data_IF_440393075012
#
_entry.id   IF_440393075012
#
_cell.length_a   1.000
_cell.length_b   1.000
_cell.length_c   1.000
_cell.angle_alpha   90.00
_cell.angle_beta   90.00
_cell.angle_gamma   90.00
#
_symmetry.space_group_name_H-M   'P 1'
#
loop_
_entity.id
_entity.type
_entity.pdbx_description
1 polymer ?
#
# COMPACT_ATOMS: atom_id res chain seq x y z
N UNK A 1 60.17 29.47 -35.60
CA UNK A 1 58.80 29.37 -35.68
C UNK A 1 58.10 29.16 -34.47
N UNK A 2 57.71 30.01 -33.77
CA UNK A 2 57.46 29.47 -32.63
C UNK A 2 55.58 29.25 -32.76
N UNK A 3 55.48 28.06 -32.37
CA UNK A 3 54.09 27.75 -32.43
C UNK A 3 52.82 28.10 -31.38
N UNK A 4 52.30 28.48 -32.42
CA UNK A 4 51.25 29.70 -31.09
C UNK A 4 50.17 28.95 -30.80
N UNK A 5 50.29 28.68 -29.19
CA UNK A 5 49.61 28.14 -27.93
C UNK A 5 48.25 29.05 -28.09
N UNK A 6 48.06 29.90 -28.53
CA UNK A 6 46.67 30.91 -28.07
C UNK A 6 45.56 30.04 -28.88
N UNK A 7 45.86 29.72 -30.16
CA UNK A 7 44.80 29.59 -30.82
C UNK A 7 44.52 27.83 -30.50
N UNK A 8 45.24 27.00 -29.70
CA UNK A 8 45.07 25.79 -29.40
C UNK A 8 43.95 25.99 -27.86
N UNK A 9 44.52 26.73 -26.89
CA UNK A 9 43.69 26.82 -26.11
C UNK A 9 42.09 27.67 -26.53
N UNK A 10 42.04 28.57 -27.38
CA UNK A 10 40.62 29.22 -27.86
C UNK A 10 39.79 27.68 -28.36
N UNK A 11 40.06 26.75 -28.82
CA UNK A 11 39.20 25.62 -29.42
C UNK A 11 39.43 24.58 -28.43
N UNK A 12 39.96 24.35 -27.31
CA UNK A 12 40.15 23.22 -26.62
C UNK A 12 39.53 23.44 -25.20
N UNK A 13 39.61 25.03 -24.66
CA UNK A 13 37.95 25.66 -23.61
C UNK A 13 36.71 25.38 -23.70
N UNK A 14 35.99 26.08 -25.00
CA UNK A 14 34.63 25.60 -25.48
C UNK A 14 34.41 24.15 -25.86
N UNK A 15 35.35 23.46 -26.46
CA UNK A 15 35.11 21.85 -26.45
C UNK A 15 34.95 21.20 -25.21
N UNK A 16 35.99 21.48 -23.97
CA UNK A 16 35.76 21.10 -22.88
C UNK A 16 34.29 21.57 -22.31
N UNK A 17 33.83 22.76 -22.48
CA UNK A 17 32.58 23.25 -22.01
C UNK A 17 31.68 22.41 -22.22
N UNK A 18 31.45 22.43 -23.72
CA UNK A 18 30.40 21.60 -24.23
C UNK A 18 30.26 20.22 -23.66
N UNK A 19 31.32 19.44 -23.79
CA UNK A 19 31.41 17.70 -23.35
C UNK A 19 30.96 18.08 -21.84
N UNK A 20 31.35 18.94 -21.24
CA UNK A 20 30.86 18.55 -19.71
C UNK A 20 29.23 18.90 -19.20
N UNK A 21 28.88 20.21 -20.17
CA UNK A 21 27.75 20.77 -20.66
C UNK A 21 26.68 19.12 -21.19
N UNK A 22 27.18 18.69 -21.85
CA UNK A 22 25.77 17.66 -22.51
C UNK A 22 26.18 16.34 -21.27
N UNK A 23 27.59 16.21 -21.05
CA UNK A 23 27.51 14.88 -19.74
C UNK A 23 26.97 15.10 -18.60
N UNK A 24 27.01 16.40 -17.92
CA UNK A 24 25.70 17.51 -16.76
C UNK A 24 24.31 16.76 -17.19
N UNK A 25 23.80 17.73 -18.31
CA UNK A 25 23.10 17.80 -18.63
C UNK A 25 21.95 16.20 -18.83
N UNK A 26 22.84 14.85 -19.71
CA UNK A 26 22.48 13.70 -20.20
C UNK A 26 22.51 13.51 -18.20
N UNK A 27 23.12 13.48 -17.83
CA UNK A 27 23.09 12.49 -16.07
C UNK A 27 21.85 13.14 -15.29
N UNK A 28 21.75 14.05 -15.48
CA UNK A 28 20.58 15.26 -14.98
C UNK A 28 19.13 14.69 -15.34
N UNK A 29 19.52 14.37 -16.76
CA UNK A 29 17.97 14.23 -17.44
C UNK A 29 17.62 12.82 -17.06
N UNK A 30 18.64 11.92 -17.00
CA UNK A 30 18.73 10.42 -16.32
C UNK A 30 18.10 10.57 -14.97
N UNK A 31 18.08 10.54 -14.21
CA UNK A 31 18.13 10.56 -12.94
C UNK A 31 16.95 11.56 -12.62
N UNK A 32 16.00 12.27 -13.44
CA UNK A 32 14.88 13.22 -13.42
C UNK A 32 13.45 12.34 -14.35
N UNK A 33 13.90 11.39 -14.88
CA UNK A 33 13.53 10.38 -15.81
C UNK A 33 13.07 9.38 -14.60
N UNK A 34 14.27 8.84 -14.46
CA UNK A 34 13.90 7.50 -13.40
C UNK A 34 13.17 7.84 -12.23
N UNK A 35 13.02 9.24 -11.32
CA UNK A 35 12.20 9.67 -10.48
C UNK A 35 11.09 10.20 -11.09
N UNK A 36 10.72 10.04 -12.14
CA UNK A 36 9.28 10.49 -12.83
C UNK A 36 8.84 9.11 -12.71
N UNK A 37 9.25 8.52 -13.46
CA UNK A 37 8.96 7.09 -13.56
C UNK A 37 8.72 6.29 -12.23
N UNK A 38 9.31 6.06 -11.08
CA UNK A 38 9.28 5.84 -9.88
C UNK A 38 7.94 6.63 -9.05
N UNK A 39 7.79 7.65 -9.51
CA UNK A 39 6.73 8.39 -8.72
C UNK A 39 5.49 7.89 -9.78
N UNK A 40 5.73 8.06 -11.34
CA UNK A 40 4.53 7.45 -11.70
C UNK A 40 3.93 5.78 -11.25
N UNK A 41 4.74 5.21 -11.16
CA UNK A 41 4.60 3.53 -10.91
C UNK A 41 3.80 3.85 -9.40
N UNK A 42 4.63 4.60 -8.24
CA UNK A 42 4.11 4.40 -7.21
C UNK A 42 2.32 5.10 -6.90
N UNK A 43 2.16 5.96 -7.55
CA UNK A 43 0.74 6.61 -7.78
C UNK A 43 -0.31 5.62 -8.74
N UNK A 44 0.12 5.07 -9.51
CA UNK A 44 -0.67 3.83 -10.09
C UNK A 44 -1.00 3.05 -9.09
N UNK A 45 0.47 2.20 -8.63
CA UNK A 45 -0.19 1.13 -7.76
C UNK A 45 -1.32 1.88 -6.27
N UNK A 46 -0.73 3.25 -5.92
CA UNK A 46 -1.48 3.30 -4.75
C UNK A 46 -3.12 3.93 -5.28
N UNK A 47 -3.17 4.00 -6.64
CA UNK A 47 -5.10 4.09 -6.77
C UNK A 47 -5.88 2.52 -7.16
N UNK A 48 -4.69 1.47 -7.53
CA UNK A 48 -5.41 0.29 -7.60
C UNK A 48 -5.48 0.25 -5.89
N UNK A 49 -5.22 0.31 -5.12
CA UNK A 49 -5.07 -0.40 -3.93
C UNK A 49 -6.14 0.55 -2.92
N UNK A 50 -6.26 1.60 -3.12
CA UNK A 50 -6.93 3.01 -3.01
C UNK A 50 -8.56 2.21 -3.47
N UNK A 51 -8.78 2.16 -4.89
CA UNK A 51 -9.81 1.60 -5.55
C UNK A 51 -10.22 0.05 -4.83
N UNK A 52 -9.58 -0.73 -4.40
CA UNK A 52 -9.62 -2.07 -3.97
C UNK A 52 -10.12 -1.94 -2.27
N UNK A 53 -9.77 -0.95 -1.28
CA UNK A 53 -9.78 -0.64 -0.43
C UNK A 53 -11.23 0.20 -0.20
N UNK A 54 -11.31 1.00 -1.10
CA UNK A 54 -12.25 1.45 -1.04
C UNK A 54 -14.24 0.79 -1.14
N UNK A 55 -13.45 -0.44 -2.05
CA UNK A 55 -14.98 -1.56 -2.22
C UNK A 55 -15.16 -2.08 -1.01
N UNK A 56 -13.79 -2.53 -0.37
CA UNK A 56 -13.83 -3.33 0.72
C UNK A 56 -14.56 -2.57 2.17
N UNK A 57 -14.15 -1.31 2.13
CA UNK A 57 -14.96 -0.78 2.90
C UNK A 57 -16.56 -0.13 3.02
N UNK A 58 -16.82 -0.04 1.06
CA UNK A 58 -18.17 0.26 1.17
C UNK A 58 -19.22 -1.11 1.43
N UNK A 59 -18.34 -2.18 1.02
CA UNK A 59 -19.47 -3.39 1.25
C UNK A 59 -19.32 -3.81 2.86
N UNK A 60 -18.53 -3.45 3.43
CA UNK A 60 -18.12 -3.34 5.21
C UNK A 60 -19.70 -2.27 5.64
N UNK A 61 -19.63 -1.00 5.13
CA UNK A 61 -20.69 -0.21 5.56
C UNK A 61 -22.36 -1.05 5.17
N UNK A 62 -22.62 -1.18 4.17
CA UNK A 62 -23.36 -1.94 3.82
C UNK A 62 -23.46 -4.01 4.57
N UNK A 63 -22.78 -4.41 5.05
CA UNK A 63 -22.78 -5.17 5.17
C UNK A 63 -24.39 -6.11 5.81
N UNK A 64 -24.85 -5.56 6.59
CA UNK A 64 -26.17 -5.46 7.08
C UNK A 64 -27.43 -5.68 5.80
N UNK A 65 -27.05 -5.24 4.89
CA UNK A 65 -27.86 -5.17 3.60
C UNK A 65 -27.05 -6.37 2.25
N UNK A 66 -26.27 -5.89 2.50
CA UNK A 66 -25.21 -6.57 1.29
C UNK A 66 -24.61 -8.22 2.14
N UNK A 67 -24.97 -9.10 1.73
CA UNK A 67 -24.45 -10.05 1.94
C UNK A 67 -23.97 -11.11 0.97
N UNK A 68 -24.18 -10.74 -0.07
CA UNK A 68 -23.82 -11.59 -1.48
C UNK A 68 -22.37 -12.22 -0.75
N UNK A 69 -22.02 -13.48 -0.77
CA UNK A 69 -20.90 -14.12 -0.47
C UNK A 69 -19.86 -13.35 -1.67
N UNK A 70 -20.26 -13.85 -2.98
CA UNK A 70 -19.28 -13.93 -4.48
C UNK A 70 -18.80 -12.40 -4.64
N UNK A 71 -19.83 -11.59 -4.03
CA UNK A 71 -19.32 -9.96 -4.28
C UNK A 71 -18.36 -9.79 -3.28
N UNK A 72 -18.37 -10.61 -1.94
CA UNK A 72 -17.42 -10.05 -1.05
C UNK A 72 -15.95 -11.36 -1.54
N UNK A 73 -16.06 -12.20 -2.12
CA UNK A 73 -14.91 -12.97 -2.39
C UNK A 73 -14.04 -12.57 -3.52
N UNK A 74 -14.85 -12.04 -4.28
CA UNK A 74 -14.07 -10.62 -5.47
C UNK A 74 -13.99 -9.38 -5.28
N UNK A 75 -14.37 -8.64 -4.25
CA UNK A 75 -13.29 -7.70 -3.71
C UNK A 75 -12.16 -8.05 -2.76
N UNK A 76 -12.62 -8.95 -1.98
CA UNK A 76 -11.11 -9.27 -1.01
C UNK A 76 -10.24 -9.97 -1.95
N UNK A 77 -10.81 -10.66 -3.22
CA UNK A 77 -9.19 -11.61 -3.88
C UNK A 77 -8.83 -9.96 -4.41
N UNK A 78 -9.60 -8.89 -5.16
CA UNK A 78 -9.03 -7.98 -5.86
C UNK A 78 -8.21 -7.23 -4.94
N UNK A 79 -8.42 -6.88 -3.59
CA UNK A 79 -7.85 -6.50 -2.93
C UNK A 79 -6.44 -7.31 -2.55
N UNK A 80 -6.46 -8.34 -2.22
CA UNK A 80 -5.22 -9.59 -2.25
C UNK A 80 -4.21 -9.20 -3.51
N UNK A 81 -4.74 -9.13 -4.87
CA UNK A 81 -3.87 -9.28 -5.51
C UNK A 81 -3.13 -7.64 -6.07
N UNK A 82 -3.74 -6.30 -5.61
CA UNK A 82 -3.62 -5.02 -5.48
C UNK A 82 -2.22 -5.01 -4.21
N UNK A 83 -2.46 -5.70 -3.19
CA UNK A 83 -1.40 -5.76 -2.05
C UNK A 83 -0.30 -6.60 -2.81
N UNK A 84 -0.93 -7.94 -3.46
CA UNK A 84 0.45 -9.02 -4.07
C UNK A 84 1.44 -7.98 -5.10
N UNK A 85 0.60 -7.20 -6.36
CA UNK A 85 1.00 -6.42 -7.36
C UNK A 85 2.01 -5.08 -6.89
N UNK A 86 1.62 -4.42 -5.83
CA UNK A 86 2.25 -3.54 -5.47
C UNK A 86 3.31 -3.55 -4.16
N UNK A 87 3.68 -5.34 -3.73
CA UNK A 87 4.58 -5.85 -2.21
C UNK A 87 6.16 -4.84 -2.44
N UNK A 88 6.65 -5.13 -4.16
CA UNK A 88 7.49 -4.19 -4.02
C UNK A 88 8.30 -3.04 -4.24
N UNK A 89 7.12 -2.24 -4.64
CA UNK A 89 6.74 -0.93 -4.90
C UNK A 89 6.21 -0.16 -3.74
N UNK A 90 5.79 -0.91 -2.30
CA UNK A 90 5.25 -0.55 -1.57
C UNK A 90 6.53 -0.27 -0.47
N UNK A 91 5.92 0.96 1.00
CA UNK A 91 7.12 0.28 1.82
C UNK A 91 6.87 -0.93 2.38
N UNK A 92 8.46 -1.16 3.21
CA UNK A 92 8.46 -2.26 3.62
C UNK A 92 7.19 -2.41 5.26
N UNK A 93 6.98 -1.25 5.76
CA UNK A 93 6.07 -1.15 6.84
C UNK A 93 4.79 -1.64 6.49
N UNK A 94 4.00 -1.76 5.14
CA UNK A 94 3.11 -2.38 4.38
C UNK A 94 3.43 -3.58 4.30
N UNK A 95 4.34 -4.37 4.43
CA UNK A 95 3.96 -6.10 4.09
C UNK A 95 3.37 -6.68 5.25
N UNK A 96 2.85 -6.84 6.14
CA UNK A 96 1.99 -7.21 6.85
C UNK A 96 0.59 -6.83 6.40
N UNK A 97 0.27 -5.64 5.40
CA UNK A 97 -1.27 -5.30 4.82
C UNK A 97 -2.04 -6.13 4.87
N UNK A 98 -1.91 -7.65 3.81
CA UNK A 98 -2.79 -8.57 3.67
C UNK A 98 -2.74 -9.12 4.51
N UNK A 99 -1.62 -9.78 5.73
CA UNK A 99 -2.65 -10.25 7.44
C UNK A 99 -3.36 -9.61 8.00
N UNK A 100 -2.76 -8.30 7.95
CA UNK A 100 -4.19 -7.72 8.76
C UNK A 100 -5.22 -7.09 8.12
N UNK A 101 -5.42 -7.29 6.73
CA UNK A 101 -6.60 -7.14 5.89
C UNK A 101 -7.62 -8.76 6.08
N UNK A 102 -6.54 -9.47 6.61
CA UNK A 102 -7.67 -11.27 6.58
C UNK A 102 -7.94 -10.79 8.33
N UNK A 103 -7.13 -9.95 9.09
CA UNK A 103 -7.18 -10.14 10.42
C UNK A 103 -8.49 -9.44 10.40
N UNK A 104 -9.34 -8.42 10.39
CA UNK A 104 -9.98 -6.98 9.91
C UNK A 104 -11.16 -8.01 9.91
N UNK A 105 -10.86 -8.58 8.38
CA UNK A 105 -12.42 -8.83 7.77
C UNK A 105 -12.73 -10.31 8.38
N UNK A 106 -11.66 -11.44 8.92
CA UNK A 106 -11.75 -12.04 9.65
C UNK A 106 -13.13 -12.03 10.90
N UNK A 107 -12.41 -10.95 11.87
CA UNK A 107 -13.60 -10.90 12.96
C UNK A 107 -14.76 -9.86 12.42
N UNK A 108 -14.77 -9.20 11.56
CA UNK A 108 -16.18 -8.24 11.21
C UNK A 108 -16.89 -9.09 10.29
N UNK A 109 -16.67 -9.88 10.00
CA UNK A 109 -17.71 -10.95 9.01
C UNK A 109 -17.57 -12.16 8.91
N UNK A 110 -16.49 -12.92 9.91
CA UNK A 110 -16.32 -14.05 10.17
C UNK A 110 -15.19 -15.30 9.14
N UNK A 111 -14.40 -14.92 8.70
CA UNK A 111 -13.56 -14.87 7.79
C UNK A 111 -12.06 -15.90 7.79
N UNK A 112 -12.85 -17.16 8.95
CA UNK A 112 -11.94 -18.33 8.36
C UNK A 112 -12.40 -18.69 6.92
N UNK A 113 -13.13 -18.76 6.47
CA UNK A 113 -13.81 -19.04 5.38
C UNK A 113 -13.70 -18.19 4.03
N UNK A 114 -13.45 -17.20 4.17
CA UNK A 114 -13.54 -15.87 2.90
C UNK A 114 -11.43 -16.14 2.53
N UNK A 115 -10.96 -16.24 3.66
CA UNK A 115 -9.73 -16.69 3.40
C UNK A 115 -9.05 -18.15 2.49
N UNK A 116 -9.82 -19.34 2.75
CA UNK A 116 -9.64 -20.46 2.53
C UNK A 116 -10.77 -20.33 1.26
N UNK A 117 -11.35 -19.95 0.44
CA UNK A 117 -12.28 -20.34 -0.24
C UNK A 117 -11.97 -20.80 -1.86
N UNK A 118 -10.57 -21.15 -1.94
CA UNK A 118 -10.18 -22.20 -3.14
C UNK A 118 -10.77 -23.58 -3.33
N UNK A 119 -11.39 -24.04 -2.25
CA UNK A 119 -12.07 -25.49 -1.92
C UNK A 119 -12.97 -25.89 -1.70
N UNK A 120 -14.26 -25.08 -1.37
CA UNK A 120 -15.87 -25.76 -1.00
C UNK A 120 -17.12 -24.90 -1.52
N UNK A 121 -17.17 -25.27 -2.53
CA UNK A 121 -18.88 -24.37 -2.96
C UNK A 121 -20.06 -25.06 -2.13
N UNK A 122 -19.93 -25.46 -0.75
CA UNK A 122 -20.76 -25.52 0.59
C UNK A 122 -21.10 -24.09 0.94
N UNK A 123 -22.35 -23.55 0.50
CA UNK A 123 -23.26 -22.55 1.34
C UNK A 123 -22.32 -21.82 2.26
N UNK A 124 -21.54 -21.77 1.99
CA UNK A 124 -20.80 -20.08 2.83
C UNK A 124 -21.18 -19.06 3.31
N UNK A 125 -22.02 -18.98 4.33
CA UNK A 125 -22.69 -18.40 4.98
C UNK A 125 -21.70 -17.37 5.48
N UNK A 126 -21.76 -15.84 5.37
CA UNK A 126 -20.68 -14.82 6.19
C UNK A 126 -21.61 -15.41 7.67
N UNK A 127 -20.72 -15.12 8.65
CA UNK A 127 -20.53 -15.05 10.13
C UNK A 127 -22.01 -14.51 10.54
N UNK A 128 -22.83 -14.27 11.98
CA UNK A 128 -23.52 -13.55 12.22
C UNK A 128 -22.94 -11.79 12.37
N UNK A 129 -23.59 -11.07 11.72
CA UNK A 129 -22.75 -9.62 11.98
C UNK A 129 -22.24 -9.06 13.24
N UNK A 130 -21.39 -8.99 13.75
CA UNK A 130 -21.04 -7.86 14.86
C UNK A 130 -20.36 -6.33 14.35
N UNK A 131 -21.54 -5.99 15.17
CA UNK A 131 -21.49 -4.10 14.48
C UNK A 131 -19.90 -3.79 15.42
N UNK A 132 -19.51 -4.45 16.47
CA UNK A 132 -18.38 -3.63 17.02
C UNK A 132 -17.07 -4.03 16.48
N UNK A 133 -16.98 -4.92 15.67
CA UNK A 133 -15.77 -5.70 14.79
C UNK A 133 -16.54 -5.09 13.39
N UNK A 134 -17.19 -5.05 13.05
CA UNK A 134 -17.30 -4.39 11.66
C UNK A 134 -17.31 -3.03 11.87
N UNK A 135 -17.11 -2.01 12.74
CA UNK A 135 -16.87 -0.55 12.86
C UNK A 135 -14.87 -0.34 12.65
N UNK A 136 -14.57 -1.79 13.31
CA UNK A 136 -13.20 -2.00 13.78
C UNK A 136 -12.43 -1.89 12.36
N UNK A 137 -13.17 -2.86 11.74
CA UNK A 137 -12.44 -3.38 10.19
C UNK A 137 -12.93 -1.91 9.40
N UNK A 138 -14.11 -1.49 9.51
CA UNK A 138 -14.15 0.38 8.56
C UNK A 138 -13.02 1.15 8.70
N UNK A 139 -12.74 1.47 10.03
CA UNK A 139 -12.02 2.36 10.51
C UNK A 139 -10.39 1.68 10.15
N UNK A 140 -10.47 0.72 10.46
CA UNK A 140 -8.44 0.00 10.35
C UNK A 140 -8.54 0.43 8.80
N UNK A 141 -9.37 -0.28 7.73
CA UNK A 141 -9.88 0.49 6.08
C UNK A 141 -9.26 1.73 6.17
N UNK A 142 -10.21 2.69 7.11
CA UNK A 142 -9.73 3.99 6.57
C UNK A 142 -8.58 4.72 6.67
N UNK A 143 -7.99 3.79 7.89
CA UNK A 143 -6.53 4.62 8.57
C UNK A 143 -5.86 3.85 7.21
N UNK A 144 -5.37 2.99 7.01
CA UNK A 144 -4.81 2.13 5.68
C UNK A 144 -5.02 3.07 4.70
N UNK A 145 -6.09 3.57 3.67
CA UNK A 145 -6.68 4.39 3.38
C UNK A 145 -6.03 5.77 3.22
N UNK A 146 -5.62 6.40 4.56
CA UNK A 146 -4.95 7.88 4.67
C UNK A 146 -3.63 7.05 4.65
N UNK A 147 -3.00 6.16 4.84
CA UNK A 147 -1.83 5.80 4.77
C UNK A 147 -1.04 5.86 3.50
N UNK A 148 -2.17 5.04 2.46
CA UNK A 148 -1.38 4.77 0.86
C UNK A 148 -1.42 5.95 0.36
N UNK A 149 -2.74 7.18 0.74
CA UNK A 149 -2.66 8.32 0.24
C UNK A 149 -1.50 9.19 0.53
N UNK A 150 -1.53 9.11 2.35
CA UNK A 150 0.31 9.70 2.23
C UNK A 150 1.43 9.33 1.07
N UNK A 151 1.23 8.32 1.25
CA UNK A 151 2.41 6.84 0.55
C UNK A 151 2.05 7.82 -1.14
N UNK A 152 1.02 7.76 -1.62
CA UNK A 152 1.26 8.28 -2.96
C UNK A 152 1.66 10.03 -3.11
N UNK A 153 1.39 10.41 -2.64
CA UNK A 153 1.70 11.86 -2.29
C UNK A 153 2.83 12.39 -2.01
N UNK A 154 3.70 11.69 -1.17
CA UNK A 154 4.16 12.14 -0.75
C UNK A 154 6.08 11.83 -1.63
N UNK A 155 6.89 12.89 -1.50
CA UNK A 155 8.31 13.04 -2.05
C UNK A 155 9.17 11.67 -2.02
N UNK A 156 9.68 11.68 -3.17
CA UNK A 156 10.73 9.82 -3.26
C UNK A 156 11.17 10.06 -2.15
N UNK A 157 12.07 10.88 -1.29
CA UNK A 157 13.05 10.84 -0.25
C UNK A 157 12.18 10.55 1.03
N UNK A 158 10.65 10.42 1.04
CA UNK A 158 10.06 10.43 2.66
C UNK A 158 8.89 9.53 1.99
N UNK A 159 8.78 9.00 0.81
CA UNK A 159 7.57 7.93 0.49
C UNK A 159 7.83 6.61 1.43
N UNK A 160 9.26 5.99 1.28
CA UNK A 160 9.73 4.73 1.92
C UNK A 160 9.52 4.70 3.73
N UNK A 161 9.13 6.49 4.14
CA UNK A 161 9.28 6.26 5.56
C UNK A 161 7.92 6.48 5.68
N UNK A 162 6.83 6.52 4.67
CA UNK A 162 5.26 6.19 5.20
C UNK A 162 5.40 5.00 6.32
N UNK A 163 4.36 5.26 7.53
CA UNK A 163 4.01 4.04 8.07
C UNK A 163 2.61 3.71 7.96
N UNK A 164 2.67 2.07 8.30
CA UNK A 164 1.29 1.58 8.28
C UNK A 164 1.62 1.01 9.88
N UNK A 165 0.52 0.41 10.52
CA UNK A 165 0.21 -0.03 11.68
C UNK A 165 -0.37 -0.74 11.37
N UNK A 166 -0.11 -2.24 11.18
CA UNK A 166 -0.44 -3.27 11.08
C UNK A 166 -1.95 -3.82 12.38
N UNK A 167 -2.58 -4.91 11.95
CA UNK A 167 -4.17 -4.26 12.74
C UNK A 167 -4.23 -4.63 14.03
N UNK A 168 -3.39 -5.98 15.09
CA UNK A 168 -3.28 -6.12 16.24
C UNK A 168 -2.63 -5.04 17.21
N UNK A 169 -1.24 -4.44 16.81
CA UNK A 169 -0.72 -3.36 17.03
C UNK A 169 -2.14 -2.03 17.24
N UNK A 170 -2.81 -1.43 15.61
CA UNK A 170 -3.72 -0.78 15.45
C UNK A 170 -5.29 -0.84 16.77
N UNK A 171 -5.70 -1.83 17.24
CA UNK A 171 -6.15 -2.26 18.05
C UNK A 171 -6.00 -1.92 19.49
N UNK A 172 -4.54 -2.39 20.06
CA UNK A 172 -3.98 -2.16 20.26
C UNK A 172 -3.62 -0.52 21.47
N UNK A 173 -3.22 0.10 19.94
CA UNK A 173 -3.02 1.37 20.44
C UNK A 173 -4.05 2.04 20.48
N UNK A 174 -5.44 1.82 20.04
CA UNK A 174 -6.61 2.75 19.85
C UNK A 174 -7.48 1.83 21.29
N UNK A 175 -7.02 1.30 22.79
CA UNK A 175 -7.71 0.60 23.63
C UNK A 175 -8.77 -0.24 23.46
N UNK A 176 -8.66 -0.80 21.79
CA UNK A 176 -9.85 -1.55 21.35
C UNK A 176 -9.43 -3.20 21.36
N UNK A 177 -8.36 -3.35 21.62
CA UNK A 177 -7.54 -4.43 22.17
C UNK A 177 -8.32 -5.35 23.29
N UNK A 178 -9.57 -6.69 22.72
CA UNK A 178 -10.07 -7.49 24.24
C UNK A 178 -8.45 -8.49 24.13
N UNK A 179 -8.07 -7.97 25.13
CA UNK A 179 -7.85 -9.07 26.29
C UNK A 179 -8.16 -10.19 26.47
N UNK A 180 -7.93 -11.17 26.23
CA UNK A 180 -8.97 -12.59 26.20
C UNK A 180 -9.30 -12.73 27.53
N UNK A 181 -10.22 -12.86 27.86
CA UNK A 181 -11.17 -13.69 28.89
C UNK A 181 -9.95 -14.34 29.80
N UNK A 182 -9.94 -13.75 30.90
CA UNK A 182 -9.48 -14.74 31.85
C UNK A 182 -9.43 -16.25 31.46
N UNK A 183 -8.46 -16.98 30.83
CA UNK A 183 -8.17 -18.72 31.55
C UNK A 183 -6.60 -18.80 32.34
N UNK A 184 -6.88 -18.00 33.50
CA UNK A 184 -6.19 -18.03 34.73
C UNK A 184 -6.13 -17.10 35.97
N UNK A 185 -7.45 -17.25 36.46
CA UNK A 185 -7.61 -17.33 37.89
C UNK A 185 -9.24 -17.31 38.27
N UNK A 186 -9.47 -18.12 39.36
CA UNK A 186 -10.19 -18.74 39.60
C UNK A 186 -10.30 -20.09 39.28
N UNK A 187 -9.80 -21.17 40.03
CA UNK A 187 -10.03 -21.84 40.99
C UNK A 187 -11.73 -22.76 41.03
#
# INVERSE_FOLDING_TARGET
MTLDYSLLLDVLVPLLAVSLGAYFSARLGVAHAERSEVSRFRRESAEELVVAFTTLRDLLRDVQHIRDVEQWIAAVNAAYDAIEDARYRTPSSFRHLKQSLRFALGEAVGGVSLADMRTSREHEELSEYNHRWNEYAIEYIEMVLGSIRQWRDAPVKTAPKVWLLAFDPWLAKTERYVSGQGIAEMT
#
